data_IF_976947604248
#
_entry.id   IF_976947604248
#
_cell.length_a   1.000
_cell.length_b   1.000
_cell.length_c   1.000
_cell.angle_alpha   90.00
_cell.angle_beta   90.00
_cell.angle_gamma   90.00
#
_symmetry.space_group_name_H-M   'P 1'
#
loop_
_entity.id
_entity.type
_entity.pdbx_description
1 polymer ?
#
# COMPACT_ATOMS: atom_id res chain seq x y z
N UNK A 1 -1.74 16.76 17.78
CA UNK A 1 -2.81 15.87 16.97
C UNK A 1 -1.62 14.88 16.31
N UNK A 2 -1.70 13.19 16.43
CA UNK A 2 -0.50 12.45 16.60
C UNK A 2 0.45 12.42 17.37
N UNK A 3 0.40 11.93 18.56
CA UNK A 3 1.66 11.01 19.43
C UNK A 3 1.91 10.19 18.43
N UNK A 4 3.57 10.14 18.82
CA UNK A 4 4.19 8.53 18.41
C UNK A 4 3.85 7.37 19.47
N UNK A 5 3.07 6.45 18.88
CA UNK A 5 2.45 5.41 19.42
C UNK A 5 4.45 4.74 20.15
N UNK A 6 4.59 5.04 21.16
CA UNK A 6 5.45 4.73 21.57
C UNK A 6 5.14 3.25 21.73
N UNK A 7 5.81 1.78 21.11
CA UNK A 7 5.72 0.72 21.08
C UNK A 7 4.94 0.25 22.92
N UNK A 8 3.68 -0.26 22.87
CA UNK A 8 3.76 -0.84 23.92
C UNK A 8 3.39 -2.71 24.07
N UNK A 9 4.30 -2.11 23.36
CA UNK A 9 5.52 -4.03 23.04
C UNK A 9 6.14 -4.18 24.06
N UNK A 10 6.92 -3.51 24.65
CA UNK A 10 8.06 -3.13 25.86
C UNK A 10 7.53 -4.20 26.75
N UNK A 11 6.13 -4.32 27.17
CA UNK A 11 5.29 -4.69 28.66
C UNK A 11 5.27 -6.45 28.39
N UNK A 12 5.68 -7.03 27.59
CA UNK A 12 5.37 -8.42 27.95
C UNK A 12 6.32 -9.52 28.34
N UNK A 13 7.34 -8.97 28.45
CA UNK A 13 9.03 -9.48 29.12
C UNK A 13 8.67 -8.51 30.61
N UNK A 14 7.43 -9.01 31.20
CA UNK A 14 8.00 -7.90 32.47
C UNK A 14 9.22 -8.62 32.99
N UNK A 15 9.81 -7.77 33.40
CA UNK A 15 11.00 -8.17 34.82
C UNK A 15 10.51 -10.02 35.37
N UNK A 16 10.96 -10.79 35.54
CA UNK A 16 10.98 -11.62 36.37
C UNK A 16 12.11 -11.30 37.54
N UNK A 17 11.21 -11.07 39.03
CA UNK A 17 12.06 -10.76 39.86
C UNK A 17 13.20 -11.96 40.26
N UNK A 18 14.33 -11.15 40.77
CA UNK A 18 15.32 -11.94 41.18
C UNK A 18 15.21 -13.55 40.83
N UNK A 19 15.95 -14.06 40.06
CA UNK A 19 15.51 -15.70 39.56
C UNK A 19 16.08 -16.46 41.31
N UNK A 20 14.63 -17.72 40.99
CA UNK A 20 14.80 -17.81 42.42
C UNK A 20 16.45 -18.72 42.96
N UNK A 21 17.06 -18.78 41.81
CA UNK A 21 18.36 -19.47 42.42
C UNK A 21 19.21 -18.71 43.15
N UNK A 22 19.08 -17.32 42.82
CA UNK A 22 19.58 -15.88 44.07
C UNK A 22 19.60 -16.63 45.59
N UNK A 23 18.32 -16.84 45.65
CA UNK A 23 18.86 -17.29 47.51
C UNK A 23 19.32 -18.08 47.60
N UNK A 24 19.04 -19.83 46.94
CA UNK A 24 20.02 -21.06 46.42
C UNK A 24 20.95 -20.69 46.58
N UNK A 25 21.78 -20.02 46.14
CA UNK A 25 23.35 -20.14 46.09
C UNK A 25 24.14 -19.32 46.83
N UNK A 26 23.30 -18.40 47.61
CA UNK A 26 23.81 -17.46 49.13
C UNK A 26 24.04 -18.44 50.14
N UNK A 27 23.68 -20.36 50.16
CA UNK A 27 24.03 -20.90 51.38
C UNK A 27 25.12 -21.88 50.76
N UNK A 28 25.81 -22.01 49.63
CA UNK A 28 27.13 -22.25 49.58
C UNK A 28 28.29 -21.27 50.04
N UNK A 29 28.85 -21.61 50.67
CA UNK A 29 29.82 -21.19 51.37
C UNK A 29 31.71 -21.34 51.13
N UNK A 30 31.70 -21.16 49.90
CA UNK A 30 32.59 -21.20 49.17
C UNK A 30 33.42 -19.87 48.44
N UNK A 31 34.06 -19.07 48.69
CA UNK A 31 34.16 -17.30 47.90
C UNK A 31 34.56 -17.70 46.43
N UNK A 32 35.05 -19.09 45.80
CA UNK A 32 34.74 -18.78 44.41
C UNK A 32 33.38 -18.77 43.91
N UNK A 33 32.88 -17.71 43.33
CA UNK A 33 33.45 -16.37 43.00
C UNK A 33 32.07 -15.34 42.52
N UNK A 34 31.51 -14.67 43.63
CA UNK A 34 30.20 -13.81 43.83
C UNK A 34 30.28 -13.22 42.54
N UNK A 35 31.45 -12.41 42.11
CA UNK A 35 31.44 -11.87 41.19
C UNK A 35 31.57 -11.96 39.17
N UNK A 36 32.08 -13.24 39.51
CA UNK A 36 31.66 -14.65 38.21
C UNK A 36 30.43 -14.73 38.19
N UNK A 37 29.77 -15.09 39.21
CA UNK A 37 28.09 -15.27 39.03
C UNK A 37 27.47 -14.08 38.31
N UNK A 38 27.61 -13.05 39.06
CA UNK A 38 27.18 -11.30 38.66
C UNK A 38 27.37 -11.54 37.66
N UNK A 39 28.66 -11.42 36.59
CA UNK A 39 29.45 -11.45 35.45
C UNK A 39 28.47 -12.24 34.44
N UNK A 40 28.10 -13.45 34.58
CA UNK A 40 27.11 -14.63 33.88
C UNK A 40 26.16 -13.87 33.44
N UNK A 41 25.51 -13.59 35.02
CA UNK A 41 24.00 -12.85 34.87
C UNK A 41 24.14 -11.91 34.29
N UNK A 42 25.00 -10.48 34.63
CA UNK A 42 24.77 -9.25 33.17
C UNK A 42 24.69 -9.88 31.45
N UNK A 43 26.03 -11.12 31.33
CA UNK A 43 26.15 -11.07 29.83
C UNK A 43 24.57 -11.89 29.79
N UNK A 44 24.31 -12.82 30.05
CA UNK A 44 22.96 -13.33 30.11
C UNK A 44 21.84 -12.10 29.51
N UNK A 45 21.31 -11.28 30.50
CA UNK A 45 20.63 -10.11 30.25
C UNK A 45 21.24 -8.96 29.25
N UNK A 46 22.74 -9.16 28.82
CA UNK A 46 22.54 -8.54 27.89
C UNK A 46 22.25 -9.11 26.44
N UNK A 47 22.86 -10.12 26.55
CA UNK A 47 22.48 -11.39 25.35
C UNK A 47 20.80 -11.32 25.16
N UNK A 48 19.56 -11.63 26.23
CA UNK A 48 18.43 -11.43 26.44
C UNK A 48 18.27 -9.97 25.63
N UNK A 49 18.74 -9.16 25.90
CA UNK A 49 18.42 -7.64 25.18
C UNK A 49 18.95 -7.77 23.81
N UNK A 50 20.01 -7.99 23.36
CA UNK A 50 20.39 -8.28 21.97
C UNK A 50 19.56 -8.71 20.95
N UNK A 51 18.84 -9.96 21.74
CA UNK A 51 17.96 -11.01 20.91
C UNK A 51 16.70 -10.24 20.43
N UNK A 52 16.20 -9.35 22.31
CA UNK A 52 14.81 -8.64 21.75
C UNK A 52 14.92 -7.16 20.95
N UNK A 53 16.09 -6.62 20.75
CA UNK A 53 16.32 -5.40 19.92
C UNK A 53 17.37 -6.48 18.78
N UNK A 54 17.33 -7.32 18.43
CA UNK A 54 17.52 -7.32 16.91
C UNK A 54 15.95 -7.72 16.14
N UNK A 55 15.08 -8.45 17.13
CA UNK A 55 13.89 -8.83 16.53
C UNK A 55 13.23 -7.79 16.58
N UNK A 56 13.26 -6.38 17.07
CA UNK A 56 12.24 -5.33 17.23
C UNK A 56 12.93 -4.68 15.82
N UNK A 57 14.39 -4.60 15.97
CA UNK A 57 14.70 -4.29 14.52
C UNK A 57 13.92 -4.81 13.38
N UNK A 58 14.32 -6.19 13.38
CA UNK A 58 13.36 -6.79 12.08
C UNK A 58 12.50 -6.62 12.05
N UNK A 59 11.24 -6.53 12.84
CA UNK A 59 9.86 -6.06 12.87
C UNK A 59 9.29 -4.98 12.31
N UNK A 60 10.51 -3.80 12.94
CA UNK A 60 10.09 -2.51 12.18
C UNK A 60 10.44 -2.21 10.68
N UNK A 61 11.52 -3.17 10.45
CA UNK A 61 12.25 -3.53 8.74
C UNK A 61 10.71 -3.89 8.22
N UNK A 62 10.05 -4.87 8.20
CA UNK A 62 8.72 -5.79 7.86
C UNK A 62 7.58 -4.83 7.74
N UNK A 63 7.39 -3.67 9.03
CA UNK A 63 6.33 -2.99 9.00
C UNK A 63 6.34 -1.81 7.86
N UNK A 64 7.88 -1.66 7.83
CA UNK A 64 8.20 -0.46 6.94
C UNK A 64 8.08 -1.03 5.44
N UNK A 65 8.38 -2.42 5.14
CA UNK A 65 8.25 -2.59 3.84
C UNK A 65 6.48 -2.96 3.48
N UNK A 66 5.92 -3.26 4.51
CA UNK A 66 4.27 -3.39 4.55
C UNK A 66 3.74 -1.58 4.27
N UNK A 67 4.71 -0.91 4.46
CA UNK A 67 3.96 0.37 5.25
C UNK A 67 4.09 0.85 3.34
N UNK A 68 5.04 1.01 3.07
CA UNK A 68 5.83 1.25 1.35
C UNK A 68 4.51 0.38 0.54
N UNK A 69 4.64 -0.83 0.38
CA UNK A 69 3.48 -1.40 -0.17
C UNK A 69 2.06 -1.43 -0.09
N UNK A 70 1.81 -0.91 0.96
CA UNK A 70 0.26 -0.93 1.16
C UNK A 70 0.06 0.75 0.59
N UNK A 71 0.97 2.23 0.54
CA UNK A 71 0.81 3.16 0.15
C UNK A 71 0.82 3.06 -1.40
N UNK A 72 1.74 2.38 -1.79
CA UNK A 72 1.84 1.79 -3.53
C UNK A 72 0.22 1.80 -4.12
N UNK A 73 -0.70 0.71 -2.89
CA UNK A 73 -1.54 0.08 -3.52
C UNK A 73 -2.93 1.55 -2.92
N UNK A 74 -2.94 2.00 -1.78
CA UNK A 74 -3.83 3.11 -1.49
C UNK A 74 -3.66 4.07 -2.52
N UNK A 75 -2.56 4.72 -3.36
CA UNK A 75 -2.45 5.41 -3.73
C UNK A 75 -3.80 5.42 -5.32
N UNK A 76 -3.85 4.02 -5.15
CA UNK A 76 -5.21 3.33 -6.21
C UNK A 76 -5.24 4.57 -7.24
N UNK A 77 -4.01 3.90 -8.03
CA UNK A 77 -3.84 4.60 -9.31
C UNK A 77 -4.54 4.23 -10.96
N UNK A 78 -5.35 5.03 -11.24
CA UNK A 78 -6.18 4.80 -13.03
C UNK A 78 -5.95 3.68 -13.49
N UNK A 79 -6.33 2.34 -13.69
CA UNK A 79 -5.44 1.78 -14.83
C UNK A 79 -5.79 1.92 -16.30
N UNK A 80 -5.24 2.13 -17.04
CA UNK A 80 -5.89 2.56 -18.43
C UNK A 80 -7.02 1.67 -18.88
N UNK A 81 -8.33 1.80 -19.44
CA UNK A 81 -9.26 1.15 -19.79
C UNK A 81 -8.91 0.29 -21.32
N UNK A 82 -8.25 0.86 -22.11
CA UNK A 82 -7.93 0.61 -23.31
C UNK A 82 -6.76 -0.59 -23.59
N UNK A 83 -5.87 -0.86 -22.23
CA UNK A 83 -4.52 -1.53 -22.71
C UNK A 83 -4.45 -2.42 -21.52
N UNK A 84 -5.12 -2.13 -20.13
CA UNK A 84 -5.38 -2.65 -19.06
C UNK A 84 -3.92 -3.28 -18.36
N UNK A 85 -3.38 -2.43 -18.89
CA UNK A 85 -1.39 -2.83 -18.37
C UNK A 85 -0.83 -1.33 -17.71
N UNK A 86 -1.28 -0.45 -18.37
CA UNK A 86 -0.32 0.55 -17.63
C UNK A 86 -1.59 1.92 -16.82
N UNK A 87 -0.94 2.67 -15.97
CA UNK A 87 -1.42 3.91 -15.37
C UNK A 87 -2.03 5.07 -16.12
N UNK A 88 -3.09 5.55 -15.86
CA UNK A 88 -3.23 6.70 -16.87
C UNK A 88 -2.65 8.04 -15.91
N UNK A 89 -1.88 9.05 -16.95
CA UNK A 89 -1.31 9.98 -16.10
C UNK A 89 -2.19 11.47 -16.93
N UNK A 90 -3.16 11.85 -15.59
CA UNK A 90 -3.25 13.77 -16.22
C UNK A 90 -3.21 14.80 -15.63
N UNK A 91 -2.28 15.31 -16.78
CA UNK A 91 -1.73 16.25 -16.85
C UNK A 91 -2.44 17.78 -17.59
N UNK A 92 -2.36 18.87 -16.47
CA UNK A 92 -3.04 20.24 -17.47
C UNK A 92 -4.56 19.64 -18.52
N UNK A 93 -5.51 18.89 -17.91
CA UNK A 93 -5.97 18.53 -18.36
C UNK A 93 -6.19 17.31 -19.96
N UNK A 94 -4.87 17.14 -19.70
CA UNK A 94 -4.95 16.11 -21.11
C UNK A 94 -4.42 14.45 -20.41
N UNK A 95 -5.56 13.55 -20.65
CA UNK A 95 -5.41 12.10 -20.49
C UNK A 95 -4.44 11.40 -20.79
N UNK A 96 -3.48 10.99 -20.61
CA UNK A 96 -1.89 10.45 -21.50
C UNK A 96 -1.76 8.23 -21.07
N UNK A 97 -1.57 7.90 -21.38
CA UNK A 97 -1.19 6.67 -20.99
C UNK A 97 -0.04 6.16 -22.16
N UNK A 98 0.71 4.62 -21.45
CA UNK A 98 2.11 4.78 -21.95
C UNK A 98 1.59 3.81 -23.17
N UNK A 99 0.27 3.05 -23.24
CA UNK A 99 0.00 2.44 -24.77
C UNK A 99 -0.25 3.48 -25.89
N UNK A 100 0.08 4.79 -25.90
CA UNK A 100 -0.26 5.17 -26.84
C UNK A 100 -1.60 6.35 -27.08
N UNK A 101 -1.88 6.15 -25.89
CA UNK A 101 -3.75 7.05 -25.81
C UNK A 101 -3.16 8.35 -25.31
N UNK A 102 -3.72 9.26 -25.74
CA UNK A 102 -3.29 10.58 -25.66
C UNK A 102 -5.32 11.25 -25.88
N UNK A 103 -5.76 12.11 -25.15
CA UNK A 103 -6.52 12.92 -24.74
C UNK A 103 -6.98 14.38 -24.62
N UNK A 104 -7.01 15.36 -24.84
CA UNK A 104 -6.83 16.88 -25.00
C UNK A 104 -8.23 16.57 -23.88
N UNK A 105 -8.71 17.34 -23.09
CA UNK A 105 -9.89 17.50 -22.25
C UNK A 105 -9.68 18.86 -22.01
N UNK A 106 -10.58 19.91 -22.16
CA UNK A 106 -10.69 21.28 -22.23
C UNK A 106 -11.21 21.87 -20.72
N UNK A 107 -11.39 20.57 -19.99
CA UNK A 107 -12.58 20.51 -18.83
C UNK A 107 -11.15 20.58 -17.84
N UNK A 108 -10.84 22.14 -17.35
CA UNK A 108 -9.65 22.23 -16.28
C UNK A 108 -9.91 21.56 -15.14
N UNK A 109 -10.95 21.16 -14.75
CA UNK A 109 -11.73 19.89 -13.70
C UNK A 109 -11.26 19.01 -13.66
N UNK A 110 -10.91 18.04 -14.77
CA UNK A 110 -11.08 16.95 -15.09
C UNK A 110 -9.46 16.31 -14.32
N UNK A 111 -10.04 15.57 -13.03
CA UNK A 111 -9.26 15.10 -11.97
C UNK A 111 -9.37 13.28 -12.35
N UNK A 112 -8.05 12.80 -11.89
CA UNK A 112 -8.29 11.29 -12.16
C UNK A 112 -9.25 10.69 -11.49
N UNK A 113 -9.78 11.12 -9.84
CA UNK A 113 -10.81 10.63 -8.76
C UNK A 113 -11.84 11.28 -9.89
N UNK A 114 -12.27 12.64 -10.91
CA UNK A 114 -14.02 12.42 -11.70
C UNK A 114 -13.72 11.19 -12.57
N UNK A 115 -12.37 11.25 -13.02
CA UNK A 115 -12.77 10.49 -14.29
C UNK A 115 -12.65 8.61 -13.99
N UNK A 116 -11.84 8.06 -12.86
CA UNK A 116 -12.56 6.99 -12.30
C UNK A 116 -14.19 6.98 -11.53
N UNK A 117 -14.66 7.90 -11.10
CA UNK A 117 -15.97 7.98 -11.25
C UNK A 117 -17.44 7.89 -12.52
N UNK A 118 -16.51 8.73 -13.59
CA UNK A 118 -17.42 8.46 -14.78
C UNK A 118 -17.32 6.89 -14.94
N UNK A 119 -15.91 6.11 -15.26
CA UNK A 119 -15.67 4.79 -16.13
C UNK A 119 -16.30 3.81 -14.94
N UNK A 120 -16.75 4.64 -13.50
CA UNK A 120 -16.76 3.53 -12.64
C UNK A 120 -18.73 2.82 -12.89
N UNK A 121 -19.29 4.46 -12.94
CA UNK A 121 -20.62 4.50 -13.25
C UNK A 121 -20.79 3.96 -14.32
N UNK A 122 -20.38 3.95 -15.62
CA UNK A 122 -21.02 3.54 -16.60
C UNK A 122 -20.71 2.28 -17.34
N UNK A 123 -19.01 1.33 -16.33
CA UNK A 123 -19.26 0.35 -16.09
C UNK A 123 -20.28 -0.48 -14.97
N UNK A 124 -20.67 -0.03 -14.21
CA UNK A 124 -21.28 -0.31 -13.43
C UNK A 124 -22.79 -0.44 -13.87
N UNK A 125 -23.60 0.32 -14.18
CA UNK A 125 -24.99 0.66 -15.30
C UNK A 125 -25.20 -0.29 -16.39
N UNK A 126 -24.06 -0.63 -16.76
CA UNK A 126 -23.58 -1.86 -17.62
C UNK A 126 -24.05 -3.42 -17.16
N UNK A 127 -23.05 -3.64 -16.29
CA UNK A 127 -23.00 -4.54 -15.32
C UNK A 127 -24.05 -5.14 -14.16
N UNK A 128 -25.15 -4.20 -14.67
CA UNK A 128 -26.21 -4.87 -13.70
C UNK A 128 -27.18 -5.28 -14.64
N UNK A 129 -27.13 -5.11 -16.30
CA UNK A 129 -27.76 -5.59 -17.43
C UNK A 129 -26.98 -6.94 -18.09
N UNK A 130 -25.79 -6.83 -17.89
CA UNK A 130 -24.42 -7.55 -18.84
C UNK A 130 -23.32 -8.09 -17.87
N UNK A 131 -22.93 -9.49 -17.71
CA UNK A 131 -22.05 -9.59 -16.59
C UNK A 131 -20.66 -9.92 -17.66
N UNK A 132 -20.75 -9.54 -19.19
CA UNK A 132 -19.29 -9.22 -20.12
C UNK A 132 -18.91 -7.86 -19.58
N UNK A 133 -17.15 -8.11 -19.99
CA UNK A 133 -16.51 -6.46 -19.64
C UNK A 133 -16.81 -6.12 -21.07
N UNK A 134 -17.21 -4.97 -20.84
CA UNK A 134 -17.30 -3.74 -21.75
C UNK A 134 -15.96 -3.58 -22.17
N UNK A 135 -15.55 -3.79 -23.34
CA UNK A 135 -14.87 -3.06 -24.99
C UNK A 135 -14.42 -1.25 -24.23
N UNK A 136 -12.98 -1.40 -24.55
CA UNK A 136 -12.83 0.56 -24.37
C UNK A 136 -11.89 0.69 -26.12
N UNK A 137 -12.36 1.68 -26.07
CA UNK A 137 -11.44 1.77 -28.01
C UNK A 137 -11.71 3.63 -27.90
N UNK A 138 -9.92 4.27 -28.59
CA UNK A 138 -10.22 5.19 -29.04
C UNK A 138 -10.18 5.66 -30.82
N UNK A 139 -11.14 6.78 -30.61
CA UNK A 139 -10.94 6.88 -32.05
C UNK A 139 -9.94 8.11 -32.40
N UNK A 140 -9.44 8.02 -33.05
CA UNK A 140 -8.38 9.28 -33.49
C UNK A 140 -8.77 9.48 -34.52
N UNK A 141 -9.67 10.98 -34.90
CA UNK A 141 -11.05 11.65 -35.81
C UNK A 141 -10.20 11.73 -36.93
N UNK A 142 -10.68 12.29 -38.18
CA UNK A 142 -9.60 12.43 -39.11
C UNK A 142 -9.23 14.84 -38.63
N UNK A 143 -10.14 15.05 -37.66
CA UNK A 143 -10.13 16.60 -37.24
C UNK A 143 -9.03 16.51 -36.20
N UNK A 144 -8.50 15.91 -35.70
CA UNK A 144 -7.25 16.05 -33.94
C UNK A 144 -8.36 15.58 -33.11
N UNK A 145 -9.56 15.53 -33.00
CA UNK A 145 -10.58 14.95 -31.72
C UNK A 145 -10.42 13.57 -31.51
N UNK A 146 -9.72 12.88 -30.58
CA UNK A 146 -9.66 11.96 -29.62
C UNK A 146 -10.86 11.39 -28.79
N UNK A 147 -11.07 10.44 -28.68
CA UNK A 147 -12.45 10.31 -28.19
C UNK A 147 -12.52 9.10 -27.21
N UNK A 148 -12.79 9.06 -25.89
CA UNK A 148 -12.75 7.60 -25.69
C UNK A 148 -14.29 7.08 -25.41
N UNK A 149 -14.19 5.68 -25.96
CA UNK A 149 -15.68 5.50 -25.64
C UNK A 149 -15.89 3.50 -24.94
N UNK A 150 -16.63 3.24 -24.82
CA UNK A 150 -17.01 2.24 -24.23
C UNK A 150 -17.96 1.28 -24.92
N UNK A 151 -17.87 -0.08 -25.20
CA UNK A 151 -18.25 -0.53 -26.04
C UNK A 151 -18.73 -2.28 -25.58
N UNK A 152 -19.55 -2.98 -25.44
CA UNK A 152 -19.96 -4.27 -25.59
C UNK A 152 -20.63 -5.04 -26.70
N UNK A 153 -19.96 -6.24 -26.90
CA UNK A 153 -20.46 -6.73 -28.22
C UNK A 153 -21.32 -7.34 -27.81
N UNK A 154 -21.78 -7.82 -26.58
CA UNK A 154 -22.73 -8.70 -26.10
C UNK A 154 -24.27 -8.19 -25.96
N UNK A 155 -24.10 -6.95 -25.97
CA UNK A 155 -25.18 -6.37 -25.34
C UNK A 155 -25.91 -5.16 -26.73
N UNK A 156 -24.62 -4.72 -27.38
CA UNK A 156 -24.54 -3.79 -27.98
C UNK A 156 -24.75 -2.81 -27.45
N UNK A 157 -24.53 -2.58 -26.15
CA UNK A 157 -24.48 -1.59 -25.09
C UNK A 157 -23.12 -0.30 -25.57
N UNK A 158 -22.89 0.74 -26.41
CA UNK A 158 -22.41 2.24 -26.32
C UNK A 158 -22.15 3.56 -25.49
N UNK A 159 -21.35 3.71 -25.26
CA UNK A 159 -21.05 5.13 -24.22
C UNK A 159 -19.76 5.76 -24.90
N UNK A 160 -20.18 6.83 -24.91
CA UNK A 160 -19.16 8.24 -24.79
C UNK A 160 -18.40 8.11 -23.65
N UNK A 161 -17.50 8.28 -23.36
CA UNK A 161 -16.84 8.45 -21.98
C UNK A 161 -16.05 9.87 -21.54
N UNK A 162 -15.10 10.34 -22.70
CA UNK A 162 -14.33 11.44 -22.93
C UNK A 162 -14.58 11.64 -24.01
N UNK A 163 -14.51 12.94 -24.54
CA UNK A 163 -14.48 13.83 -25.95
C UNK A 163 -13.28 14.65 -25.77
N UNK A 164 -12.75 15.25 -26.93
CA UNK A 164 -12.24 15.85 -26.92
C UNK A 164 -12.71 17.06 -27.50
N UNK A 165 -13.19 18.18 -26.77
CA UNK A 165 -13.89 19.53 -27.48
C UNK A 165 -12.59 20.65 -27.98
N UNK A 166 -13.18 21.41 -28.99
CA UNK A 166 -12.27 22.31 -29.67
C UNK A 166 -12.48 23.80 -29.27
#
# INVERSE_FOLDING_TARGET
MAEPSESSRRSLYKVVGSPPWKEAFRQLEEPVDLAVLEEIQQELIDQEQAIISEYEKSLQFDEQCLSIMLAEWEANPLICPVCTKYNLRITSGVVMCQCGLYIPSHSPELTEQKLRAFLEDHIQEHSIHCPHTPEFLVTKGTEEKSSLFMSCLACDTWAVILESQP
#
